data_IF_665472673425
#
_entry.id   IF_665472673425
#
_cell.length_a   1.000
_cell.length_b   1.000
_cell.length_c   1.000
_cell.angle_alpha   90.00
_cell.angle_beta   90.00
_cell.angle_gamma   90.00
#
_symmetry.space_group_name_H-M   'P 1'
#
loop_
_entity.id
_entity.type
_entity.pdbx_description
1 polymer ?
#
# COMPACT_ATOMS: atom_id res chain seq x y z
N UNK A 1 -17.63 4.53 -27.69
CA UNK A 1 -15.42 4.38 -27.21
C UNK A 1 -14.80 5.28 -27.44
N UNK A 2 -14.92 6.40 -28.83
CA UNK A 2 -14.28 7.80 -29.18
C UNK A 2 -14.41 8.60 -28.43
N UNK A 3 -15.96 8.81 -27.90
CA UNK A 3 -16.71 9.87 -26.86
C UNK A 3 -16.52 9.61 -25.55
N UNK A 4 -16.21 8.23 -25.61
CA UNK A 4 -15.52 7.59 -23.78
C UNK A 4 -14.10 8.18 -23.65
N UNK A 5 -13.63 8.08 -24.14
CA UNK A 5 -12.18 8.40 -24.29
C UNK A 5 -11.82 9.56 -24.42
N UNK A 6 -12.14 10.38 -24.98
CA UNK A 6 -11.99 11.65 -24.85
C UNK A 6 -12.45 12.26 -23.42
N UNK A 7 -13.37 11.71 -22.78
CA UNK A 7 -14.03 12.15 -21.49
C UNK A 7 -13.19 11.54 -20.77
N UNK A 8 -12.49 10.42 -20.40
CA UNK A 8 -11.44 9.99 -19.94
C UNK A 8 -10.31 10.58 -20.03
N UNK A 9 -9.56 11.17 -21.12
CA UNK A 9 -8.58 11.99 -20.95
C UNK A 9 -8.91 13.66 -20.28
N UNK A 10 -10.34 14.01 -20.99
CA UNK A 10 -10.21 15.38 -20.22
C UNK A 10 -10.82 15.42 -18.52
N UNK A 11 -11.04 13.78 -17.89
CA UNK A 11 -11.13 13.36 -16.99
C UNK A 11 -9.73 13.57 -15.95
N UNK A 12 -8.76 12.74 -16.73
CA UNK A 12 -7.33 13.04 -15.82
C UNK A 12 -6.79 13.75 -16.10
N UNK A 13 -7.34 14.75 -17.00
CA UNK A 13 -6.47 16.31 -17.42
C UNK A 13 -6.91 16.97 -16.18
N UNK A 14 -8.22 17.16 -15.35
CA UNK A 14 -8.35 18.13 -14.95
C UNK A 14 -8.93 17.02 -13.08
N UNK A 15 -8.26 16.20 -13.40
CA UNK A 15 -8.46 15.33 -12.19
C UNK A 15 -8.49 16.14 -10.89
N UNK A 16 -7.11 16.53 -10.67
CA UNK A 16 -6.45 17.18 -10.18
C UNK A 16 -7.24 18.59 -9.79
N UNK A 17 -8.13 19.65 -10.57
CA UNK A 17 -8.12 20.82 -10.38
C UNK A 17 -9.51 20.53 -9.75
N UNK A 18 -10.64 19.19 -10.15
CA UNK A 18 -11.57 18.34 -9.97
C UNK A 18 -11.79 17.89 -8.13
N UNK A 19 -10.33 18.12 -7.73
CA UNK A 19 -9.93 17.42 -6.21
C UNK A 19 -10.25 18.54 -5.77
N UNK A 20 -9.71 19.69 -6.03
CA UNK A 20 -9.29 20.77 -5.73
C UNK A 20 -10.73 21.73 -5.45
N UNK A 21 -11.55 21.62 -6.42
CA UNK A 21 -13.09 22.53 -5.96
C UNK A 21 -13.93 21.70 -4.60
N UNK A 22 -13.37 20.03 -5.03
CA UNK A 22 -14.64 19.33 -4.02
C UNK A 22 -13.80 19.53 -2.56
N UNK A 23 -12.45 19.27 -2.53
CA UNK A 23 -11.85 19.29 -0.78
C UNK A 23 -11.77 20.79 -0.61
N UNK A 24 -11.73 21.32 -1.18
CA UNK A 24 -12.06 23.26 -1.08
C UNK A 24 -10.32 24.06 -0.13
N UNK A 25 -9.43 22.92 -0.44
CA UNK A 25 -8.28 23.52 0.37
C UNK A 25 -7.21 23.28 -0.71
N UNK A 26 -6.53 24.59 -0.10
CA UNK A 26 -5.04 25.45 -1.15
C UNK A 26 -3.76 24.50 -0.88
N UNK A 27 -4.01 23.01 -0.01
CA UNK A 27 -3.24 22.18 0.20
C UNK A 27 -3.09 20.83 0.30
N UNK A 28 -3.82 20.34 -0.41
CA UNK A 28 -4.95 18.96 -1.00
C UNK A 28 -3.90 18.04 -0.92
N UNK A 29 -2.41 17.95 -0.65
CA UNK A 29 -0.87 17.17 -0.35
C UNK A 29 -0.86 17.32 0.79
N UNK A 30 -1.18 17.56 1.83
CA UNK A 30 -1.02 17.36 3.05
C UNK A 30 -1.60 16.40 3.93
N UNK A 31 -1.21 15.48 4.17
CA UNK A 31 -2.15 14.49 5.04
C UNK A 31 -2.74 14.73 6.40
N UNK A 32 -4.04 14.48 6.77
CA UNK A 32 -4.71 14.62 8.23
C UNK A 32 -3.36 13.79 9.20
N UNK A 33 -2.88 14.43 9.83
CA UNK A 33 -1.83 13.88 10.92
C UNK A 33 -2.91 13.27 12.06
N UNK A 34 -3.72 13.04 11.90
CA UNK A 34 -4.53 12.07 12.96
C UNK A 34 -6.11 11.92 11.69
N UNK A 35 -6.57 10.47 12.28
CA UNK A 35 -7.25 9.52 11.33
C UNK A 35 -8.59 10.48 11.45
N UNK A 36 -9.88 10.94 10.39
CA UNK A 36 -10.61 11.37 11.34
C UNK A 36 -11.59 11.01 12.05
N UNK A 37 -12.33 11.72 12.98
CA UNK A 37 -13.09 10.84 14.17
C UNK A 37 -14.51 10.52 12.96
N UNK A 38 -14.74 9.17 13.06
CA UNK A 38 -15.97 9.00 12.34
C UNK A 38 -16.66 8.47 13.64
N UNK A 39 -17.74 8.77 14.03
CA UNK A 39 -18.72 8.65 15.08
C UNK A 39 -19.95 8.28 14.61
N UNK A 40 -20.27 8.12 12.72
CA UNK A 40 -21.74 8.06 12.70
C UNK A 40 -21.37 7.39 10.94
N UNK A 41 -22.27 6.51 10.58
CA UNK A 41 -21.99 6.70 9.22
C UNK A 41 -22.11 7.51 8.43
N UNK A 42 -22.78 8.65 8.20
CA UNK A 42 -23.48 10.25 7.17
C UNK A 42 -22.08 10.26 7.73
N UNK A 43 -20.91 10.59 9.17
CA UNK A 43 -19.47 11.37 8.66
C UNK A 43 -18.32 9.78 7.79
N UNK A 44 -18.68 8.92 8.27
CA UNK A 44 -18.06 7.99 7.22
C UNK A 44 -18.18 8.23 5.42
N UNK A 45 -19.71 8.51 4.94
CA UNK A 45 -19.84 8.75 4.19
C UNK A 45 -19.39 9.79 3.53
N UNK A 46 -19.44 10.45 4.50
CA UNK A 46 -18.79 11.47 4.05
C UNK A 46 -17.26 12.24 3.46
N UNK A 47 -16.73 11.34 4.17
CA UNK A 47 -15.09 11.36 4.30
C UNK A 47 -14.82 10.46 3.06
N UNK A 48 -15.87 8.82 3.13
CA UNK A 48 -15.10 8.59 1.72
C UNK A 48 -15.71 9.00 0.37
N UNK A 49 -16.64 10.07 0.60
CA UNK A 49 -17.31 10.93 -0.73
C UNK A 49 -16.57 12.06 -0.72
N UNK A 50 -15.49 12.35 0.21
CA UNK A 50 -15.34 13.39 0.20
C UNK A 50 -15.91 14.53 0.31
N UNK A 51 -17.08 14.93 0.95
CA UNK A 51 -18.20 15.40 1.01
C UNK A 51 -18.92 16.16 -0.61
N UNK A 52 -18.38 14.86 -1.58
CA UNK A 52 -19.42 15.47 -2.81
C UNK A 52 -20.57 15.48 -2.81
N UNK A 53 -21.28 15.11 -1.76
CA UNK A 53 -23.07 15.44 -1.45
C UNK A 53 -23.45 16.33 -0.33
N UNK A 54 -22.17 17.01 0.21
CA UNK A 54 -22.90 17.99 0.92
C UNK A 54 -22.42 19.16 0.77
N UNK A 55 -21.30 19.58 -0.52
CA UNK A 55 -20.73 20.90 -0.90
C UNK A 55 -21.34 21.51 -1.97
N UNK A 56 -22.51 22.06 -1.80
CA UNK A 56 -23.01 22.44 -3.07
C UNK A 56 -22.14 23.66 -3.25
N UNK A 57 -21.31 23.85 -4.92
CA UNK A 57 -21.35 25.40 -4.82
C UNK A 57 -21.60 25.78 -6.14
N UNK A 58 -22.16 26.44 -6.21
CA UNK A 58 -23.28 27.60 -7.41
C UNK A 58 -22.31 27.81 -8.00
N UNK A 59 -21.09 28.21 -7.57
CA UNK A 59 -20.20 28.88 -8.88
C UNK A 59 -19.50 27.69 -10.03
N UNK A 60 -19.39 26.24 -9.92
CA UNK A 60 -19.19 25.30 -10.49
C UNK A 60 -20.42 24.50 -11.06
N UNK A 61 -21.54 24.50 -11.10
CA UNK A 61 -22.49 23.66 -11.39
C UNK A 61 -22.02 22.93 -12.78
N UNK A 62 -21.39 22.86 -13.52
CA UNK A 62 -21.46 22.46 -15.02
C UNK A 62 -19.81 21.22 -14.65
N UNK A 63 -19.29 21.42 -13.99
CA UNK A 63 -18.43 20.77 -13.44
C UNK A 63 -19.49 19.56 -13.03
N UNK A 64 -19.76 20.26 -11.90
CA UNK A 64 -20.72 18.87 -10.74
C UNK A 64 -21.69 18.19 -11.69
N UNK A 65 -22.35 18.95 -12.90
CA UNK A 65 -23.21 17.87 -14.13
C UNK A 65 -22.62 17.04 -14.41
N UNK A 66 -21.48 17.67 -15.12
CA UNK A 66 -20.43 16.60 -15.99
C UNK A 66 -19.73 15.49 -14.53
N UNK A 67 -19.44 15.20 -13.49
CA UNK A 67 -19.11 14.42 -12.49
C UNK A 67 -19.83 13.40 -12.53
N UNK A 68 -21.38 13.80 -11.87
CA UNK A 68 -22.26 13.08 -11.84
C UNK A 68 -23.41 12.17 -12.55
N UNK A 69 -22.87 13.13 -14.02
CA UNK A 69 -23.00 12.43 -15.75
C UNK A 69 -22.35 10.91 -15.52
N UNK A 70 -20.83 11.28 -15.26
CA UNK A 70 -19.74 10.41 -15.12
C UNK A 70 -19.78 9.30 -13.93
N UNK A 71 -20.28 9.85 -12.48
CA UNK A 71 -20.51 8.95 -12.05
C UNK A 71 -21.72 7.69 -12.18
N UNK A 72 -22.99 8.55 -12.69
CA UNK A 72 -23.84 7.54 -12.81
C UNK A 72 -23.94 6.50 -14.25
N UNK A 73 -22.76 6.59 -15.02
CA UNK A 73 -22.62 6.14 -16.29
C UNK A 73 -22.59 4.73 -16.25
N UNK A 74 -21.91 3.92 -15.46
CA UNK A 74 -22.42 2.49 -15.07
C UNK A 74 -24.10 2.06 -15.06
N UNK A 75 -24.53 2.90 -14.24
CA UNK A 75 -25.80 2.58 -14.01
C UNK A 75 -26.97 2.87 -15.42
N UNK A 76 -26.68 4.04 -15.95
CA UNK A 76 -27.33 4.41 -17.03
C UNK A 76 -27.28 3.70 -18.17
N UNK A 77 -25.64 2.78 -18.73
CA UNK A 77 -25.49 1.95 -19.91
C UNK A 77 -25.61 0.70 -18.75
N UNK A 78 -26.18 0.33 -17.60
CA UNK A 78 -26.92 -1.36 -17.21
C UNK A 78 -28.56 -1.09 -17.47
N UNK A 79 -28.95 0.12 -17.35
CA UNK A 79 -30.56 -0.19 -17.75
C UNK A 79 -30.47 0.07 -19.20
N UNK A 80 -29.62 1.07 -20.10
CA UNK A 80 -29.79 0.77 -21.26
C UNK A 80 -29.40 -0.81 -21.77
N UNK A 81 -28.32 -1.16 -21.25
CA UNK A 81 -28.31 -2.61 -21.82
C UNK A 81 -29.28 -3.78 -21.09
N UNK A 82 -29.68 -4.02 -20.18
CA UNK A 82 -30.47 -4.88 -20.02
C UNK A 82 -31.93 -4.65 -20.18
N UNK A 83 -32.34 -3.68 -20.98
CA UNK A 83 -33.69 -3.88 -21.85
C UNK A 83 -33.25 -4.47 -22.71
N UNK A 84 -32.22 -4.73 -23.93
CA UNK A 84 -31.64 -5.70 -25.01
C UNK A 84 -31.33 -7.21 -24.12
N UNK A 85 -31.42 -7.17 -22.41
CA UNK A 85 -31.02 -8.78 -22.12
C UNK A 85 -32.29 -9.53 -21.37
N UNK A 86 -32.62 -10.72 -21.34
CA UNK A 86 -33.60 -10.97 -20.57
C UNK A 86 -33.04 -11.50 -19.40
N UNK A 87 -33.02 -10.48 -18.50
CA UNK A 87 -32.80 -10.82 -16.99
C UNK A 87 -34.04 -10.91 -16.31
N UNK A 88 -33.92 -11.77 -14.94
CA UNK A 88 -35.12 -12.01 -14.30
C UNK A 88 -35.30 -10.79 -13.55
N UNK A 89 -36.53 -10.69 -12.87
CA UNK A 89 -36.48 -9.48 -12.09
C UNK A 89 -36.03 -9.04 -11.07
N UNK A 90 -35.50 -10.34 -10.09
CA UNK A 90 -34.56 -10.16 -8.70
C UNK A 90 -33.35 -9.79 -9.12
N UNK A 91 -32.51 -10.28 -10.60
CA UNK A 91 -31.34 -10.29 -10.81
C UNK A 91 -31.13 -8.85 -11.39
N UNK A 92 -32.36 -8.21 -12.02
CA UNK A 92 -32.03 -6.75 -12.66
C UNK A 92 -32.05 -5.53 -11.38
N UNK A 93 -33.19 -5.80 -10.45
CA UNK A 93 -32.36 -5.22 -9.20
C UNK A 93 -31.58 -5.54 -8.44
N UNK A 94 -31.20 -6.57 -8.02
CA UNK A 94 -29.92 -6.96 -7.67
C UNK A 94 -28.43 -5.99 -8.22
N UNK A 95 -28.48 -6.61 -9.81
CA UNK A 95 -27.18 -5.95 -10.03
C UNK A 95 -27.56 -4.00 -10.18
N UNK A 96 -28.80 -3.71 -10.62
CA UNK A 96 -28.95 -2.19 -10.34
C UNK A 96 -28.44 -1.54 -8.95
N UNK A 97 -29.26 -1.97 -8.09
CA UNK A 97 -28.94 -1.53 -6.38
C UNK A 97 -27.20 -1.88 -6.13
N UNK A 98 -26.47 -2.71 -6.57
CA UNK A 98 -25.19 -3.31 -6.45
C UNK A 98 -24.39 -1.96 -7.32
N UNK A 99 -24.51 -1.54 -8.36
CA UNK A 99 -23.89 -0.78 -9.44
C UNK A 99 -24.38 0.59 -8.90
N UNK A 100 -25.65 1.12 -8.81
CA UNK A 100 -26.17 2.37 -7.53
C UNK A 100 -24.73 2.77 -6.58
N UNK A 101 -24.83 1.47 -5.30
CA UNK A 101 -24.22 1.39 -4.38
C UNK A 101 -22.36 1.78 -4.66
N UNK A 102 -22.25 1.44 -5.52
CA UNK A 102 -20.47 1.34 -6.24
C UNK A 102 -20.70 2.87 -6.34
N UNK A 103 -21.60 3.39 -7.69
CA UNK A 103 -21.36 4.41 -8.66
C UNK A 103 -21.34 5.94 -7.14
N UNK A 104 -22.41 5.54 -6.34
CA UNK A 104 -22.44 6.59 -4.98
C UNK A 104 -21.16 6.51 -3.83
N UNK A 105 -20.24 5.18 -3.42
CA UNK A 105 -19.93 5.11 -2.65
C UNK A 105 -17.84 5.61 -3.22
N UNK A 106 -18.02 5.04 -4.52
CA UNK A 106 -16.90 5.69 -5.39
C UNK A 106 -17.64 6.64 -6.25
N UNK A 107 -17.78 7.74 -5.43
CA UNK A 107 -18.40 9.12 -6.19
C UNK A 107 -17.12 10.02 -6.40
N UNK A 108 -16.09 10.13 -5.68
CA UNK A 108 -14.53 10.68 -5.63
C UNK A 108 -13.62 10.35 -6.61
N UNK A 109 -13.49 9.09 -6.58
CA UNK A 109 -12.68 8.82 -7.72
C UNK A 109 -13.81 8.04 -9.35
N UNK A 110 -14.57 9.60 -9.50
CA UNK A 110 -15.18 9.43 -10.72
C UNK A 110 -14.66 8.24 -11.84
N UNK A 111 -13.65 8.16 -12.17
CA UNK A 111 -12.63 7.64 -13.30
C UNK A 111 -12.56 6.01 -12.94
N UNK A 112 -12.98 5.58 -11.78
CA UNK A 112 -13.27 4.25 -11.49
C UNK A 112 -14.69 3.61 -12.14
N UNK A 113 -15.61 4.80 -11.53
CA UNK A 113 -17.21 4.47 -12.23
C UNK A 113 -17.15 4.55 -14.00
N UNK A 114 -15.82 5.47 -14.38
CA UNK A 114 -16.26 5.57 -15.76
C UNK A 114 -15.59 4.37 -16.20
N UNK A 115 -14.10 3.83 -15.99
CA UNK A 115 -13.77 2.40 -16.42
C UNK A 115 -14.64 1.23 -15.83
N UNK A 116 -15.63 1.23 -14.54
CA UNK A 116 -16.66 0.33 -14.62
C UNK A 116 -17.43 -0.17 -15.83
N UNK A 117 -17.73 1.24 -15.84
CA UNK A 117 -18.95 1.73 -17.66
C UNK A 117 -18.14 1.11 -18.61
N UNK A 118 -16.37 1.16 -19.26
CA UNK A 118 -16.40 0.56 -19.87
C UNK A 118 -15.71 -0.65 -20.03
N UNK A 119 -15.78 -0.97 -18.91
CA UNK A 119 -15.86 -2.96 -18.71
C UNK A 119 -17.39 -3.56 -19.32
N UNK A 120 -18.61 -2.69 -18.79
CA UNK A 120 -19.53 -3.45 -18.74
C UNK A 120 -19.96 -3.21 -20.50
N UNK A 121 -19.80 -2.20 -21.33
CA UNK A 121 -19.73 -1.49 -22.65
C UNK A 121 -18.73 -3.15 -23.64
N UNK A 122 -17.78 -3.25 -22.77
CA UNK A 122 -16.66 -4.10 -23.28
C UNK A 122 -17.12 -5.20 -23.36
N UNK A 123 -17.52 -5.75 -22.10
CA UNK A 123 -18.00 -7.13 -21.93
C UNK A 123 -19.51 -7.71 -23.13
N UNK A 124 -20.53 -6.60 -23.24
CA UNK A 124 -21.47 -6.74 -23.92
C UNK A 124 -21.10 -6.91 -25.61
N UNK A 125 -20.27 -5.83 -25.88
CA UNK A 125 -20.15 -6.07 -27.37
C UNK A 125 -18.64 -7.22 -27.84
N UNK A 126 -18.78 -8.03 -26.55
CA UNK A 126 -17.29 -9.34 -26.95
C UNK A 126 -16.14 -8.59 -27.57
N UNK A 127 -15.47 -7.71 -27.30
CA UNK A 127 -14.43 -7.15 -27.57
C UNK A 127 -13.43 -7.23 -26.40
N UNK A 128 -12.12 -8.19 -26.91
CA UNK A 128 -11.15 -8.74 -26.33
C UNK A 128 -10.25 -7.30 -25.72
N UNK A 129 -10.35 -6.41 -26.91
CA UNK A 129 -9.05 -5.46 -27.23
C UNK A 129 -9.79 -4.37 -26.24
N UNK A 130 -11.25 -3.81 -26.01
CA UNK A 130 -11.48 -2.64 -25.20
C UNK A 130 -11.88 -3.89 -23.35
N UNK A 131 -11.72 -4.73 -23.61
CA UNK A 131 -11.83 -5.70 -22.34
C UNK A 131 -10.52 -5.61 -21.22
N UNK A 132 -9.11 -5.34 -22.32
CA UNK A 132 -7.89 -5.34 -22.19
C UNK A 132 -7.84 -3.86 -21.54
N UNK A 133 -7.88 -3.09 -22.22
CA UNK A 133 -7.79 -1.69 -21.93
C UNK A 133 -8.82 -1.21 -20.86
N UNK A 134 -10.15 -1.43 -20.76
CA UNK A 134 -10.62 -0.83 -19.44
C UNK A 134 -10.02 -1.62 -18.30
N UNK A 135 -9.51 -2.87 -18.37
CA UNK A 135 -8.49 -3.50 -16.96
C UNK A 135 -7.54 -2.68 -17.11
N UNK A 136 -6.83 -2.78 -17.89
CA UNK A 136 -5.64 -1.61 -17.59
C UNK A 136 -5.96 -0.16 -16.83
N UNK A 137 -7.15 0.26 -17.33
CA UNK A 137 -7.12 1.80 -17.17
C UNK A 137 -7.89 1.59 -15.71
N UNK A 138 -8.81 1.03 -15.18
CA UNK A 138 -9.18 0.46 -14.30
C UNK A 138 -7.84 0.01 -12.91
N UNK A 139 -6.95 -0.38 -13.49
CA UNK A 139 -5.71 -1.06 -12.64
C UNK A 139 -5.33 0.67 -12.32
N UNK A 140 -5.09 1.37 -13.28
CA UNK A 140 -4.41 2.38 -12.67
C UNK A 140 -4.91 3.46 -12.29
N UNK A 141 -6.14 3.65 -12.50
CA UNK A 141 -7.03 4.70 -11.42
C UNK A 141 -6.89 4.01 -10.39
N UNK A 142 -7.50 2.85 -9.70
CA UNK A 142 -7.20 2.55 -8.60
C UNK A 142 -5.65 2.64 -8.13
N UNK A 143 -4.57 2.56 -8.66
CA UNK A 143 -2.97 2.68 -8.23
C UNK A 143 -3.67 4.62 -7.85
N UNK A 144 -4.11 5.54 -8.68
CA UNK A 144 -3.77 6.77 -8.75
C UNK A 144 -5.10 7.17 -7.42
N UNK A 145 -6.38 6.32 -7.24
CA UNK A 145 -6.60 6.24 -5.91
C UNK A 145 -6.09 6.33 -5.01
N UNK A 146 -5.23 5.01 -4.83
CA UNK A 146 -4.48 4.66 -3.78
C UNK A 146 -3.45 6.23 -3.39
N UNK A 147 -3.29 6.77 -4.42
CA UNK A 147 -2.35 8.36 -3.50
C UNK A 147 -3.69 9.12 -3.57
N UNK A 148 -4.69 9.05 -3.67
CA UNK A 148 -5.76 10.22 -3.24
C UNK A 148 -5.59 10.06 -1.63
N UNK A 149 -5.06 11.59 -1.15
CA UNK A 149 -4.18 11.65 0.62
C UNK A 149 -6.21 12.47 1.38
N UNK A 150 -6.62 12.82 0.76
CA UNK A 150 -8.03 12.88 1.14
C UNK A 150 -9.03 11.89 1.98
N UNK A 151 -8.91 10.87 1.50
CA UNK A 151 -9.45 9.64 2.28
C UNK A 151 -8.34 8.58 3.05
N UNK A 152 -8.82 8.64 3.85
CA UNK A 152 -7.43 7.78 4.66
C UNK A 152 -7.57 6.34 3.92
N UNK A 153 -6.44 5.86 3.96
CA UNK A 153 -5.93 4.68 3.38
C UNK A 153 -6.48 3.47 3.76
N UNK A 154 -7.00 3.17 5.13
CA UNK A 154 -7.95 2.93 5.89
C UNK A 154 -9.32 2.61 5.39
N UNK A 155 -10.10 3.47 5.23
CA UNK A 155 -11.11 3.64 4.81
C UNK A 155 -11.48 3.08 3.09
N UNK A 156 -10.37 3.40 2.42
CA UNK A 156 -10.04 3.03 1.11
C UNK A 156 -10.33 1.33 0.90
N UNK A 157 -9.85 1.04 1.95
CA UNK A 157 -9.00 -0.62 2.21
C UNK A 157 -10.31 -1.15 2.25
N UNK A 158 -11.47 -0.67 3.68
CA UNK A 158 -12.96 -1.14 4.05
C UNK A 158 -13.85 -1.24 3.03
N UNK A 159 -13.95 0.13 2.53
CA UNK A 159 -14.61 0.28 1.06
C UNK A 159 -14.01 -0.68 0.04
N UNK A 160 -13.21 -0.99 -0.61
CA UNK A 160 -13.03 -2.21 -1.51
C UNK A 160 -13.39 -3.25 -1.33
N UNK A 161 -12.73 -3.76 0.42
CA UNK A 161 -13.23 -5.31 0.65
C UNK A 161 -14.61 -5.25 0.98
N UNK A 162 -15.64 -4.22 1.39
CA UNK A 162 -17.13 -4.40 1.37
C UNK A 162 -17.64 -4.54 0.31
N UNK A 163 -17.01 -3.96 -0.86
CA UNK A 163 -17.53 -3.79 -2.24
C UNK A 163 -17.12 -5.53 -2.95
N UNK A 164 -16.09 -5.88 -2.37
CA UNK A 164 -15.25 -7.52 -3.39
C UNK A 164 -16.48 -7.61 -2.30
N UNK A 165 -16.54 -7.97 -1.09
CA UNK A 165 -17.97 -9.23 -0.65
C UNK A 165 -19.37 -9.16 -1.19
N UNK A 166 -19.80 -7.79 -1.39
CA UNK A 166 -21.00 -7.38 -2.31
C UNK A 166 -21.10 -7.98 -3.71
N UNK A 167 -20.27 -7.50 -4.48
CA UNK A 167 -19.89 -8.28 -5.46
C UNK A 167 -19.89 -9.82 -5.49
N UNK A 168 -19.49 -10.31 -4.65
CA UNK A 168 -19.04 -11.47 -4.69
C UNK A 168 -20.78 -12.55 -3.90
N UNK A 169 -21.14 -11.89 -2.73
CA UNK A 169 -22.86 -12.29 -2.71
C UNK A 169 -23.40 -12.35 -3.66
N UNK A 170 -23.61 -11.32 -4.16
CA UNK A 170 -23.85 -10.64 -5.51
C UNK A 170 -23.66 -12.10 -6.47
N UNK A 171 -22.30 -12.01 -6.65
CA UNK A 171 -22.58 -13.33 -7.97
C UNK A 171 -23.02 -14.97 -7.57
N UNK A 172 -23.02 -14.85 -6.39
CA UNK A 172 -23.40 -15.98 -5.72
C UNK A 172 -24.89 -16.39 -5.58
N UNK A 173 -25.18 -15.23 -5.26
CA UNK A 173 -27.08 -15.11 -5.31
C UNK A 173 -27.78 -15.39 -6.82
N UNK A 174 -27.02 -14.35 -8.11
CA UNK A 174 -27.22 -14.61 -8.90
C UNK A 174 -26.98 -15.99 -10.13
N UNK A 175 -26.25 -16.58 -9.16
CA UNK A 175 -25.79 -17.98 -9.80
C UNK A 175 -26.72 -19.05 -9.12
N UNK A 176 -27.22 -19.29 -8.10
CA UNK A 176 -27.60 -20.02 -7.56
C UNK A 176 -29.36 -19.52 -7.69
N UNK A 177 -29.69 -18.64 -8.44
CA UNK A 177 -30.93 -18.23 -9.02
C UNK A 177 -31.20 -18.68 -10.53
N UNK A 178 -29.97 -19.41 -11.28
CA UNK A 178 -29.77 -20.02 -12.31
C UNK A 178 -30.06 -18.83 -13.32
N UNK A 179 -29.26 -17.83 -13.17
CA UNK A 179 -28.73 -16.98 -14.34
C UNK A 179 -27.85 -17.95 -15.09
N UNK A 180 -28.24 -17.96 -16.36
CA UNK A 180 -27.51 -18.71 -17.09
C UNK A 180 -25.92 -18.22 -17.71
N UNK A 181 -24.87 -18.37 -17.15
CA UNK A 181 -23.75 -18.29 -17.68
C UNK A 181 -24.00 -18.99 -18.76
N UNK A 182 -23.97 -17.73 -19.96
CA UNK A 182 -24.11 -18.43 -21.47
C UNK A 182 -24.06 -19.45 -21.98
N UNK A 183 -25.31 -20.55 -21.01
CA UNK A 183 -25.31 -21.96 -22.03
C UNK A 183 -25.62 -21.94 -23.56
N UNK A 184 -24.30 -21.88 -24.23
CA UNK A 184 -25.25 -22.10 -25.67
C UNK A 184 -25.38 -23.20 -25.89
N UNK A 185 -26.64 -23.12 -26.43
CA UNK A 185 -28.15 -24.18 -26.11
C UNK A 185 -27.93 -24.74 -27.48
N UNK A 186 -28.07 -26.04 -27.69
CA UNK A 186 -27.56 -26.65 -28.77
C UNK A 186 -28.51 -26.12 -29.99
N UNK A 187 -28.32 -25.74 -31.11
CA UNK A 187 -28.61 -25.18 -32.17
C UNK A 187 -27.63 -25.25 -33.28
N UNK A 188 -27.25 -26.86 -34.21
CA UNK A 188 -26.22 -27.19 -35.13
C UNK A 188 -26.31 -26.17 -36.09
N UNK A 189 -24.82 -25.74 -35.59
CA UNK A 189 -23.86 -25.21 -37.07
C UNK A 189 -22.48 -24.83 -36.57
N UNK A 190 -21.43 -25.59 -37.21
CA UNK A 190 -20.64 -25.99 -36.65
C UNK A 190 -19.50 -24.20 -36.89
N UNK A 191 -19.43 -24.23 -35.62
CA UNK A 191 -18.56 -22.57 -35.25
C UNK A 191 -17.56 -22.96 -34.17
N UNK A 192 -16.50 -22.54 -34.77
CA UNK A 192 -15.34 -22.64 -33.77
C UNK A 192 -15.64 -22.18 -31.90
N UNK A 193 -15.93 -23.03 -31.04
CA UNK A 193 -16.41 -22.47 -29.92
C UNK A 193 -15.62 -21.25 -29.22
N UNK A 194 -15.88 -20.39 -29.21
CA UNK A 194 -15.13 -19.09 -29.24
C UNK A 194 -15.14 -18.67 -27.42
N UNK A 195 -15.26 -19.12 -26.59
CA UNK A 195 -15.34 -18.96 -25.16
C UNK A 195 -15.76 -20.78 -24.27
N UNK A 196 -15.08 -22.05 -24.29
CA UNK A 196 -15.33 -22.80 -23.94
C UNK A 196 -14.17 -22.39 -22.58
N UNK A 197 -14.30 -22.70 -21.29
CA UNK A 197 -13.70 -22.10 -20.10
C UNK A 197 -12.62 -24.10 -20.31
N UNK A 198 -11.49 -24.04 -20.76
CA UNK A 198 -11.15 -25.36 -20.90
C UNK A 198 -11.26 -25.92 -19.19
N UNK A 199 -11.62 -27.09 -19.06
CA UNK A 199 -11.66 -28.09 -18.46
C UNK A 199 -10.72 -28.41 -17.43
N UNK A 200 -10.48 -27.46 -16.37
CA UNK A 200 -8.69 -27.30 -15.67
C UNK A 200 -8.55 -28.43 -15.31
N UNK A 201 -7.61 -28.78 -15.45
CA UNK A 201 -6.81 -30.38 -15.79
C UNK A 201 -6.55 -30.49 -14.41
N UNK A 202 -6.91 -31.56 -13.21
CA UNK A 202 -6.97 -31.44 -11.90
C UNK A 202 -4.91 -30.92 -11.64
N UNK A 203 -4.64 -30.97 -12.23
CA UNK A 203 -2.96 -30.78 -12.21
C UNK A 203 -2.62 -29.58 -12.07
N UNK A 204 -3.40 -28.83 -12.95
CA UNK A 204 -3.20 -27.11 -12.58
C UNK A 204 -3.49 -26.80 -11.45
N UNK A 205 -4.32 -26.80 -10.63
CA UNK A 205 -4.77 -26.15 -9.31
C UNK A 205 -3.77 -26.62 -8.07
N UNK A 206 -3.89 -28.05 -8.40
CA UNK A 206 -2.52 -28.69 -7.07
C UNK A 206 -0.67 -27.92 -7.44
N UNK A 207 -0.90 -27.71 -8.50
CA UNK A 207 0.41 -27.14 -8.67
C UNK A 207 0.67 -25.97 -8.31
N UNK A 208 -0.37 -24.85 -8.67
CA UNK A 208 -1.11 -23.28 -7.93
C UNK A 208 -0.85 -23.85 -6.41
N UNK A 209 -1.56 -24.69 -5.64
CA UNK A 209 -1.54 -24.56 -4.21
C UNK A 209 -0.26 -25.05 -3.40
N UNK A 210 0.75 -26.32 -4.46
CA UNK A 210 1.67 -26.55 -3.66
C UNK A 210 2.71 -25.18 -4.14
N UNK A 211 2.61 -24.05 -5.14
CA UNK A 211 3.52 -22.95 -5.16
C UNK A 211 3.22 -21.65 -4.16
N UNK A 212 1.74 -21.60 -3.77
CA UNK A 212 1.10 -20.95 -2.73
C UNK A 212 1.54 -21.37 -1.29
N UNK A 213 1.68 -22.96 -1.05
CA UNK A 213 2.16 -23.54 -0.04
C UNK A 213 3.81 -23.24 0.73
N UNK A 214 3.90 -23.44 -1.04
CA UNK A 214 5.79 -23.17 -1.12
C UNK A 214 6.55 -21.96 -0.73
N UNK A 215 5.40 -20.58 -1.33
CA UNK A 215 5.76 -18.88 -0.71
C UNK A 215 5.29 -19.10 0.73
N UNK A 216 4.19 -19.13 1.00
CA UNK A 216 3.82 -18.94 2.35
C UNK A 216 4.93 -19.88 3.26
N UNK A 217 5.17 -21.09 2.98
CA UNK A 217 6.63 -21.64 4.12
C UNK A 217 7.40 -20.97 4.15
N UNK A 218 8.06 -20.31 2.66
CA UNK A 218 9.36 -19.55 2.81
C UNK A 218 9.23 -18.09 3.63
N UNK A 219 7.98 -17.82 3.62
CA UNK A 219 7.71 -16.34 4.18
C UNK A 219 7.59 -16.72 5.56
N UNK A 220 6.83 -17.74 6.44
CA UNK A 220 6.79 -17.72 7.40
C UNK A 220 7.76 -18.51 8.53
N UNK A 221 8.89 -19.08 7.87
CA UNK A 221 10.26 -19.58 8.26
C UNK A 221 11.30 -18.20 8.58
N UNK A 222 11.11 -17.55 7.09
CA UNK A 222 11.79 -16.22 7.56
C UNK A 222 11.00 -15.23 8.83
N UNK A 223 9.56 -15.33 8.82
CA UNK A 223 9.46 -14.53 10.13
C UNK A 223 9.58 -15.10 11.34
N UNK A 224 9.70 -16.31 11.62
CA UNK A 224 9.87 -17.10 12.89
C UNK A 224 11.25 -16.95 13.19
N UNK A 225 12.20 -16.75 12.10
CA UNK A 225 13.73 -16.00 12.85
C UNK A 225 13.85 -14.54 13.21
N UNK A 226 12.48 -13.76 12.85
CA UNK A 226 12.82 -12.37 13.06
C UNK A 226 11.87 -12.48 14.40
N UNK A 227 10.99 -13.01 14.78
CA UNK A 227 10.29 -13.46 15.92
C UNK A 227 11.61 -13.79 17.06
N UNK A 228 12.41 -14.85 17.02
CA UNK A 228 13.19 -15.65 17.77
C UNK A 228 14.36 -14.69 17.91
N UNK A 229 14.58 -13.72 17.43
CA UNK A 229 15.08 -12.35 17.08
C UNK A 229 14.80 -11.49 18.34
N UNK A 230 13.83 -10.92 18.15
CA UNK A 230 12.88 -9.93 18.65
C UNK A 230 12.38 -10.52 20.26
N UNK A 231 11.98 -11.72 20.62
CA UNK A 231 11.89 -12.21 21.51
C UNK A 231 13.45 -12.80 22.81
N UNK A 232 14.29 -13.22 21.71
CA UNK A 232 15.25 -13.76 22.67
C UNK A 232 16.42 -13.20 22.65
N UNK A 233 16.18 -12.11 21.61
CA UNK A 233 17.90 -11.26 21.47
C UNK A 233 18.16 -10.46 22.60
N UNK A 234 19.61 -9.46 22.42
CA UNK A 234 19.95 -8.45 23.63
C UNK A 234 19.60 -7.79 23.27
N UNK A 235 19.01 -7.03 24.32
CA UNK A 235 18.43 -5.15 24.25
C UNK A 235 19.32 -4.51 23.61
N UNK A 236 19.07 -3.07 22.67
CA UNK A 236 20.60 -2.38 22.26
C UNK A 236 19.42 -1.45 22.51
N UNK A 237 19.22 -0.46 23.15
CA UNK A 237 18.65 1.04 22.75
C UNK A 237 19.66 2.16 22.10
N UNK A 238 19.15 2.84 21.16
CA UNK A 238 19.72 3.87 19.94
C UNK A 238 19.00 4.95 20.31
N UNK A 239 19.68 5.98 20.17
CA UNK A 239 19.57 7.63 20.41
C UNK A 239 18.74 7.90 18.92
N UNK A 240 17.96 7.86 19.17
CA UNK A 240 17.19 8.45 17.29
C UNK A 240 18.47 10.29 17.10
N UNK A 241 18.39 10.15 15.49
CA UNK A 241 18.53 11.57 15.64
C UNK A 241 17.68 12.55 15.06
N UNK A 242 17.91 13.86 14.78
CA UNK A 242 17.27 14.81 14.19
C UNK A 242 16.94 14.69 12.70
N UNK A 243 16.04 13.68 12.63
CA UNK A 243 15.25 13.83 11.11
C UNK A 243 14.07 14.02 11.22
N UNK A 244 13.16 14.60 9.79
CA UNK A 244 11.78 15.13 9.50
C UNK A 244 11.17 13.36 9.58
N UNK A 245 10.76 12.44 10.55
CA UNK A 245 10.27 11.40 10.32
C UNK A 245 9.25 10.76 9.23
N UNK A 246 8.64 11.70 8.89
CA UNK A 246 7.29 11.14 8.21
C UNK A 246 7.64 11.18 6.40
N UNK A 247 7.86 9.91 6.16
CA UNK A 247 7.95 9.52 4.60
C UNK A 247 6.14 9.09 4.11
N UNK A 248 5.50 10.54 3.56
CA UNK A 248 4.42 10.48 3.11
C UNK A 248 3.98 9.43 2.27
N UNK A 249 4.54 8.89 1.53
CA UNK A 249 4.16 8.56 -0.22
C UNK A 249 4.42 6.77 0.05
N UNK A 250 4.59 6.04 1.09
CA UNK A 250 4.47 4.60 1.37
C UNK A 250 3.46 4.48 2.57
N UNK A 251 2.97 5.39 2.99
CA UNK A 251 1.34 5.06 4.93
C UNK A 251 2.19 5.81 5.22
N UNK A 252 1.72 5.49 6.96
CA UNK A 252 2.04 6.42 7.93
C UNK A 252 3.48 5.19 8.20
N UNK A 253 4.47 5.66 7.96
CA UNK A 253 5.94 5.27 8.39
C UNK A 253 6.83 6.49 8.60
N UNK A 254 7.81 5.97 9.80
CA UNK A 254 8.99 6.67 10.22
C UNK A 254 10.28 6.53 9.84
N UNK A 255 10.97 7.67 8.86
CA UNK A 255 12.54 6.83 8.76
C UNK A 255 12.87 7.08 9.58
N UNK A 256 14.09 6.55 10.52
CA UNK A 256 15.10 6.11 11.76
C UNK A 256 16.21 7.06 10.71
N UNK A 257 16.81 7.95 11.98
CA UNK A 257 17.83 8.13 11.57
C UNK A 257 19.23 8.09 13.48
N UNK A 258 20.23 7.58 13.49
CA UNK A 258 20.48 7.65 15.08
C UNK A 258 22.16 8.34 15.16
N UNK A 259 22.02 8.70 15.92
CA UNK A 259 23.21 9.76 16.45
C UNK A 259 24.69 8.92 16.64
N UNK A 260 24.33 7.68 16.87
CA UNK A 260 25.41 6.77 16.60
C UNK A 260 26.26 6.58 15.12
N UNK A 261 25.21 6.78 14.31
CA UNK A 261 25.78 7.00 12.43
C UNK A 261 26.76 7.50 12.40
N UNK A 262 26.01 8.85 13.18
CA UNK A 262 27.27 10.13 12.92
C UNK A 262 28.37 9.97 13.08
N UNK A 263 28.59 9.38 14.87
CA UNK A 263 29.57 9.20 15.42
C UNK A 263 30.19 7.93 14.89
N UNK A 264 30.02 6.83 13.80
CA UNK A 264 30.26 6.22 13.16
C UNK A 264 31.02 6.83 12.13
N UNK A 265 30.73 7.25 11.37
CA UNK A 265 31.58 8.61 10.48
C UNK A 265 32.21 9.35 10.73
N UNK A 266 32.69 9.74 12.22
CA UNK A 266 33.52 10.48 12.30
C UNK A 266 34.42 9.99 12.84
N UNK A 267 34.13 8.22 13.52
CA UNK A 267 35.42 7.53 13.70
C UNK A 267 36.44 7.29 12.58
N UNK A 268 35.52 6.77 11.82
CA UNK A 268 36.02 6.29 10.18
C UNK A 268 37.07 7.44 9.53
N UNK A 269 36.86 8.54 9.53
CA UNK A 269 37.79 9.75 9.44
C UNK A 269 38.94 9.79 9.99
N UNK A 270 38.59 9.85 11.65
CA UNK A 270 39.79 9.64 12.81
C UNK A 270 40.75 8.77 12.54
N UNK A 271 40.27 7.52 12.37
CA UNK A 271 41.30 6.34 12.40
C UNK A 271 41.60 5.67 11.44
N UNK A 272 41.49 6.63 10.49
CA UNK A 272 42.05 6.36 8.65
C UNK A 272 41.59 4.56 8.41
N UNK A 273 40.65 4.26 8.96
CA UNK A 273 39.54 3.35 8.64
C UNK A 273 39.03 3.46 7.51
N UNK A 274 38.47 4.51 7.55
CA UNK A 274 38.35 5.11 5.60
C UNK A 274 39.13 4.45 4.69
N UNK A 275 40.61 5.20 4.80
CA UNK A 275 41.55 4.41 3.64
C UNK A 275 41.37 3.54 3.70
N UNK A 276 41.36 2.27 4.77
CA UNK A 276 41.44 1.10 4.29
C UNK A 276 40.67 0.24 4.11
N UNK A 277 39.35 1.27 3.81
CA UNK A 277 37.95 0.61 3.26
C UNK A 277 38.17 0.81 1.56
N UNK A 278 38.94 2.15 1.37
CA UNK A 278 39.37 2.55 0.21
C UNK A 278 39.93 1.58 -0.70
N UNK A 279 41.34 1.62 -0.41
CA UNK A 279 42.30 0.43 -0.30
C UNK A 279 41.19 -0.82 -0.69
N UNK A 280 40.75 -1.60 -0.07
CA UNK A 280 39.92 -2.84 0.18
C UNK A 280 39.29 -2.85 -1.19
N UNK A 281 38.31 -1.95 -1.33
CA UNK A 281 37.55 -1.50 -2.65
C UNK A 281 38.30 -1.50 -3.70
N UNK A 282 39.53 -0.83 -3.78
CA UNK A 282 40.42 -0.52 -4.91
C UNK A 282 40.78 -1.94 -5.35
N UNK A 283 41.09 -3.16 -4.50
CA UNK A 283 41.61 -4.52 -4.55
C UNK A 283 40.49 -5.15 -5.05
N UNK A 284 39.22 -4.51 -5.21
CA UNK A 284 38.18 -5.50 -5.62
C UNK A 284 36.90 -6.19 -4.88
N UNK A 285 37.37 -5.92 -3.21
CA UNK A 285 36.52 -6.35 -2.52
C UNK A 285 35.60 -5.94 -2.25
N UNK A 286 34.06 -6.29 -1.95
CA UNK A 286 33.09 -5.68 -1.76
C UNK A 286 32.66 -5.17 0.03
N UNK A 287 32.97 -4.49 0.50
CA UNK A 287 32.89 -4.09 1.42
C UNK A 287 31.38 -3.66 1.87
N UNK A 288 30.52 -4.25 2.15
CA UNK A 288 29.28 -3.57 2.16
C UNK A 288 28.77 -3.36 3.32
N UNK A 289 28.89 -3.90 4.82
CA UNK A 289 29.17 -3.94 6.15
C UNK A 289 29.95 -3.79 6.83
N UNK A 290 30.28 -3.14 7.83
CA UNK A 290 30.87 -2.30 8.68
C UNK A 290 30.68 -2.50 10.54
N UNK A 291 31.39 -3.54 11.20
CA UNK A 291 30.60 -3.98 12.40
C UNK A 291 31.10 -2.82 13.66
N UNK A 292 30.08 -1.81 14.21
CA UNK A 292 30.18 -1.47 14.96
C UNK A 292 30.01 -1.54 16.74
N UNK A 293 31.17 -2.04 17.48
CA UNK A 293 30.89 -2.72 18.56
C UNK A 293 30.69 -1.34 19.39
N UNK A 294 29.30 -1.45 20.55
CA UNK A 294 29.20 -0.49 21.46
C UNK A 294 29.58 -0.73 22.88
N UNK A 295 28.98 -0.28 23.14
CA UNK A 295 29.20 0.09 24.92
C UNK A 295 27.96 0.72 25.22
N UNK A 296 27.30 0.33 26.42
CA UNK A 296 26.53 1.09 26.79
C UNK A 296 26.82 2.21 27.94
N UNK A 297 25.94 3.49 28.31
CA UNK A 297 26.29 4.63 29.50
C UNK A 297 25.70 4.10 30.06
N UNK A 298 25.61 5.41 31.47
CA UNK A 298 24.71 5.04 32.49
C UNK A 298 22.78 4.95 32.72
N UNK A 299 22.62 5.42 31.12
CA UNK A 299 21.29 4.92 31.29
C UNK A 299 20.80 4.20 31.00
N UNK A 300 21.65 3.06 29.92
CA UNK A 300 21.84 1.72 29.36
C UNK A 300 21.44 2.10 27.71
N UNK A 301 21.49 3.80 27.46
CA UNK A 301 21.81 3.55 25.77
C UNK A 301 23.33 3.45 24.85
N UNK A 302 23.16 2.72 23.70
CA UNK A 302 24.43 2.44 23.24
C UNK A 302 25.37 3.35 22.45
N UNK A 303 26.48 3.57 22.78
CA UNK A 303 27.40 5.09 22.24
C UNK A 303 28.48 3.83 21.34
N UNK A 304 28.87 4.58 20.23
CA UNK A 304 29.90 3.74 19.64
C UNK A 304 31.14 3.30 20.70
N UNK A 305 31.74 2.47 20.52
CA UNK A 305 33.12 2.31 20.89
C UNK A 305 34.25 2.05 20.14
N UNK A 306 33.73 1.24 19.13
CA UNK A 306 35.33 0.75 18.22
C UNK A 306 34.06 0.18 16.58
N UNK A 307 34.67 0.51 15.72
CA UNK A 307 34.46 -0.07 14.46
C UNK A 307 35.48 -1.29 13.89
N UNK A 308 34.80 -2.09 13.14
CA UNK A 308 36.02 -3.09 12.56
C UNK A 308 34.76 -3.54 11.18
N UNK A 309 36.06 -3.44 9.80
CA UNK A 309 35.54 -4.41 8.97
C UNK A 309 35.18 -5.67 8.70
N UNK A 310 35.96 -6.69 9.59
CA UNK A 310 35.18 -8.01 9.66
C UNK A 310 34.82 -8.32 10.90
N UNK A 311 33.84 -9.22 10.97
CA UNK A 311 33.06 -9.50 11.65
C UNK A 311 33.76 -9.58 13.24
N UNK A 312 33.34 -9.07 14.37
CA UNK A 312 34.29 -8.70 15.29
C UNK A 312 34.41 -10.33 16.55
N UNK A 313 35.30 -10.86 16.55
CA UNK A 313 35.89 -11.92 17.39
C UNK A 313 36.67 -11.59 19.07
N UNK A 314 37.16 -10.23 19.05
CA UNK A 314 37.89 -9.81 20.30
C UNK A 314 36.44 -8.65 20.42
N UNK A 315 36.15 -8.93 22.27
CA UNK A 315 35.21 -7.42 22.43
C UNK A 315 35.88 -6.54 23.47
N UNK A 316 37.38 -6.87 23.50
CA UNK A 316 38.11 -6.13 24.36
C UNK A 316 37.88 -4.33 24.69
N UNK A 317 37.34 -4.10 25.98
CA UNK A 317 36.81 -2.47 26.45
C UNK A 317 35.42 -2.15 25.92
N UNK A 318 34.68 -3.38 25.13
CA UNK A 318 33.47 -2.75 24.41
C UNK A 318 32.31 -4.16 25.25
N UNK A 319 30.90 -3.42 24.78
CA UNK A 319 30.00 -5.29 25.14
C UNK A 319 30.43 -6.31 24.71
N UNK A 320 30.67 -7.14 25.62
CA UNK A 320 30.75 -8.49 25.11
C UNK A 320 29.24 -9.02 23.96
N UNK A 321 29.68 -9.99 22.99
CA UNK A 321 29.04 -10.61 22.50
C UNK A 321 27.75 -9.88 21.68
N UNK A 322 27.99 -8.60 21.73
CA UNK A 322 26.97 -7.53 21.00
C UNK A 322 27.67 -6.71 20.10
N UNK A 323 27.11 -6.21 19.04
CA UNK A 323 27.49 -5.19 17.68
C UNK A 323 26.70 -4.96 16.90
N UNK A 324 26.80 -4.10 15.95
CA UNK A 324 25.88 -3.33 15.15
C UNK A 324 26.14 -3.50 14.27
N UNK A 325 25.73 -4.51 12.83
CA UNK A 325 26.33 -4.99 11.34
C UNK A 325 25.82 -2.94 10.73
N UNK A 326 26.81 -2.41 10.40
CA UNK A 326 26.07 -1.16 9.71
C UNK A 326 26.86 -1.34 8.29
N UNK A 327 25.48 -1.18 7.42
CA UNK A 327 25.59 -0.87 5.79
C UNK A 327 26.39 -0.04 5.72
N UNK A 328 27.32 -0.03 4.65
CA UNK A 328 27.96 1.07 4.01
C UNK A 328 27.52 1.15 2.65
N UNK A 329 26.25 1.85 2.32
CA UNK A 329 25.36 2.32 0.97
C UNK A 329 26.57 3.73 0.38
N UNK A 330 26.65 3.47 -0.92
CA UNK A 330 27.06 4.83 -1.62
C UNK A 330 28.79 4.98 -0.98
N UNK A 331 29.46 4.25 -0.03
CA UNK A 331 30.52 4.97 0.31
C UNK A 331 30.49 5.56 1.23
N UNK A 332 29.80 6.75 1.70
CA UNK A 332 29.17 7.43 2.34
C UNK A 332 27.90 7.82 3.08
N UNK A 333 27.32 6.95 3.41
CA UNK A 333 26.32 6.85 3.90
C UNK A 333 25.85 5.58 4.94
N UNK A 334 25.97 5.33 6.00
CA UNK A 334 26.09 4.90 7.30
C UNK A 334 24.52 4.65 7.16
N UNK A 335 24.18 3.29 7.66
CA UNK A 335 22.40 2.77 7.75
C UNK A 335 22.53 1.53 8.51
N UNK A 336 21.70 1.58 10.01
CA UNK A 336 21.36 0.20 10.04
C UNK A 336 20.34 -0.63 9.56
N UNK A 337 20.38 -1.84 10.09
CA UNK A 337 19.36 -2.95 9.09
C UNK A 337 17.99 -1.89 9.87
N UNK A 338 17.12 -2.21 9.54
CA UNK A 338 15.62 -1.48 10.08
C UNK A 338 15.63 0.25 10.35
N UNK A 339 15.81 0.61 9.60
CA UNK A 339 15.68 1.80 9.86
C UNK A 339 14.47 2.83 9.45
N UNK A 340 13.53 2.20 9.41
CA UNK A 340 12.30 2.46 9.14
C UNK A 340 10.90 1.73 10.44
N UNK A 341 10.04 2.56 10.56
CA UNK A 341 8.97 2.00 11.53
C UNK A 341 7.91 1.92 11.09
N UNK A 342 6.58 1.48 10.83
CA UNK A 342 5.31 1.18 10.16
C UNK A 342 4.09 1.90 11.56
N UNK A 343 3.62 2.30 11.65
CA UNK A 343 2.55 2.76 12.84
C UNK A 343 1.40 3.04 12.10
N UNK A 344 -0.14 2.38 12.67
CA UNK A 344 -1.53 2.66 12.36
C UNK A 344 -1.33 4.26 11.73
N UNK A 345 -2.42 4.46 10.85
CA UNK A 345 -2.54 5.61 10.16
C UNK A 345 -3.55 6.80 11.17
N UNK A 346 -2.84 7.83 10.61
CA UNK A 346 -3.46 8.68 12.07
C UNK A 346 -2.88 8.59 13.23
N UNK A 347 -1.49 7.91 13.61
CA UNK A 347 -0.69 7.96 14.52
C UNK A 347 0.99 8.44 14.47
N UNK A 348 1.22 9.44 13.41
CA UNK A 348 2.00 10.31 13.17
C UNK A 348 2.61 10.91 14.15
N UNK A 349 1.64 11.33 15.34
CA UNK A 349 2.32 13.27 16.12
C UNK A 349 2.37 12.03 17.34
N UNK A 350 1.96 10.82 17.89
CA UNK A 350 1.95 10.03 18.87
C UNK A 350 3.55 9.62 18.95
N UNK A 351 3.83 8.34 17.01
CA UNK A 351 5.59 7.84 17.03
C UNK A 351 6.72 9.24 17.11
N UNK A 352 5.96 10.52 16.81
CA UNK A 352 6.75 11.36 16.40
C UNK A 352 7.62 12.19 17.60
N UNK A 353 7.28 11.75 18.32
CA UNK A 353 7.76 11.80 20.20
C UNK A 353 8.93 11.00 20.56
N UNK A 354 9.45 10.12 19.62
CA UNK A 354 10.79 8.96 19.66
C UNK A 354 11.90 9.87 19.99
N UNK A 355 12.00 9.08 20.94
CA UNK A 355 13.73 9.91 21.09
C UNK A 355 14.78 8.96 21.05
N UNK A 356 14.17 7.21 21.16
CA UNK A 356 14.84 6.33 21.41
C UNK A 356 14.49 4.78 20.29
N UNK A 357 15.13 4.32 19.73
CA UNK A 357 15.02 2.96 19.17
C UNK A 357 15.49 1.43 20.30
N UNK A 358 14.44 1.27 20.12
CA UNK A 358 15.01 -0.15 21.16
C UNK A 358 14.81 -1.47 20.37
N UNK A 359 16.25 -1.66 19.67
CA UNK A 359 16.92 -2.93 18.94
C UNK A 359 16.99 -4.07 19.49
N UNK A 360 16.53 -5.16 19.01
CA UNK A 360 17.09 -6.95 19.67
C UNK A 360 18.45 -7.19 18.49
N UNK A 361 19.48 -8.02 19.01
CA UNK A 361 20.52 -8.44 19.25
C UNK A 361 20.66 -9.66 19.03
N UNK A 362 20.85 -10.72 17.77
CA UNK A 362 20.69 -12.21 17.94
C UNK A 362 21.46 -13.12 17.07
N UNK A 363 22.77 -13.61 16.82
CA UNK A 363 23.10 -14.53 15.99
C UNK A 363 23.60 -13.03 14.59
N UNK A 364 24.40 -12.01 15.09
CA UNK A 364 24.55 -11.04 13.89
C UNK A 364 23.45 -10.47 13.65
N UNK A 365 22.47 -10.61 13.63
CA UNK A 365 21.29 -9.60 13.31
C UNK A 365 20.63 -9.00 14.73
N UNK A 366 20.32 -7.89 13.78
CA UNK A 366 19.29 -6.36 14.99
C UNK A 366 18.39 -6.09 14.00
N UNK A 367 17.35 -6.33 15.10
CA UNK A 367 15.82 -6.41 14.38
C UNK A 367 15.87 -4.84 15.27
N UNK A 368 14.83 -3.72 14.81
CA UNK A 368 14.37 -2.82 15.51
C UNK A 368 12.86 -3.22 15.90
N UNK A 369 12.93 -3.60 17.59
CA UNK A 369 11.31 -3.67 17.95
C UNK A 369 10.37 -2.73 18.54
N UNK A 370 11.29 -1.65 18.78
CA UNK A 370 9.83 -0.32 19.23
C UNK A 370 10.57 1.20 19.38
N UNK A 371 9.66 1.60 19.21
CA UNK A 371 10.12 3.16 19.87
C UNK A 371 9.73 3.66 21.16
N UNK A 372 11.03 4.14 21.69
CA UNK A 372 10.69 4.89 23.21
C UNK A 372 10.45 6.23 23.21
N UNK A 373 10.21 6.74 24.22
CA UNK A 373 10.34 8.56 24.44
C UNK A 373 11.38 8.84 25.70
N UNK A 374 11.02 9.88 25.39
CA UNK A 374 12.37 10.66 26.38
C UNK A 374 12.73 9.79 27.44
N UNK A 375 11.61 8.98 28.10
CA UNK A 375 11.51 8.74 29.18
C UNK A 375 12.19 7.17 29.65
N UNK A 376 12.48 6.87 28.56
CA UNK A 376 12.89 5.17 27.89
C UNK A 376 11.11 4.18 27.90
N UNK A 377 10.55 5.05 27.97
CA UNK A 377 9.32 4.24 28.02
C UNK A 377 8.58 3.68 26.38
N UNK A 378 8.12 2.39 26.31
CA UNK A 378 7.67 2.61 25.00
C UNK A 378 6.35 3.21 24.53
N UNK A 379 6.20 3.14 23.08
CA UNK A 379 5.34 4.13 22.77
C UNK A 379 4.92 2.96 21.82
#
# INVERSE_FOLDING_TARGET
>A
AFILMVLGLFITQHHWFFIDIISGSDNINVPADELPQVTSAVEFFNVITVDVFTRSNTEYWLLWLFHFSVMCAPLVLYFVLSARMKLSQSGFWVSAIVIALFCICFSAPVEISFCFALLLLAYTNSSRTLFGFAIFALISTLTLYYYMLLVPLLYKSFLLLAFGMIFLVAALFLRKRGFPTVKNTDEQSDTENATGFPRVSFGMPMLTLLFVVMVLGGANYTTFKYEDVLENGEPIVLKIAPVDPRSLMQGDYMVLDYDILNDAQTYLNEHDLGGELSERRDSGENITRIYALIQNDNNGVAKLCRMELNEPTHFDGCREGVYLPVNNVNSWQFRLPSQSYFFPEGKGEYYGQAEYGEYRFKDGKVLLLRLLDKDLKPL
#
